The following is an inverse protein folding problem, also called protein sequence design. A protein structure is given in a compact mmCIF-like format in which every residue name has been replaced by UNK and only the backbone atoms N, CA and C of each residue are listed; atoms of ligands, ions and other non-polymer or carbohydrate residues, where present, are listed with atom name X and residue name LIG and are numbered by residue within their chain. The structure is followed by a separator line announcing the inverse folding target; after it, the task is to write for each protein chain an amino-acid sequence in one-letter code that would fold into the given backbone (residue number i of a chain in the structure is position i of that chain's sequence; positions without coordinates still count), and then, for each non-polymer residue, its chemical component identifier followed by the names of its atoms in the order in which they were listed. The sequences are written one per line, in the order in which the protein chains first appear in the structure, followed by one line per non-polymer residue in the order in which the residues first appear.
data_IF_052790253754
#
_entry.id   IF_052790253754
#
_cell.length_a   1.000
_cell.length_b   1.000
_cell.length_c   1.000
_cell.angle_alpha   90.00
_cell.angle_beta   90.00
_cell.angle_gamma   90.00
#
_symmetry.space_group_name_H-M   'P 1'
#
loop_
_entity.id
_entity.type
_entity.pdbx_description
1 polymer ?
#
# COMPACT_ATOMS: atom_id res chain seq x y z
N UNK A 1 -7.65 -7.95 3.74
CA UNK A 1 -6.79 -7.57 3.09
C UNK A 1 -5.14 -7.19 3.38
N UNK A 2 -4.24 -7.74 3.12
CA UNK A 2 -2.79 -8.18 3.87
C UNK A 2 -1.38 -7.47 2.79
N UNK A 3 -2.15 -6.62 1.75
CA UNK A 3 -1.31 -6.66 0.75
C UNK A 3 -1.66 -4.69 -0.15
N UNK A 4 -0.55 -4.11 -0.77
CA UNK A 4 -1.22 -2.67 -1.18
C UNK A 4 -0.67 -2.62 -2.47
N UNK A 5 -1.24 -1.77 -3.26
CA UNK A 5 -0.92 -1.37 -4.40
C UNK A 5 0.37 -1.79 -5.37
N UNK A 6 0.16 -2.38 -6.57
CA UNK A 6 1.36 -3.11 -7.52
C UNK A 6 1.81 -4.33 -6.10
N UNK A 7 1.64 -4.38 -5.73
CA UNK A 7 1.89 -5.77 -4.81
C UNK A 7 0.40 -7.25 -5.26
N UNK A 8 1.06 -8.24 -5.46
CA UNK A 8 0.18 -9.62 -5.69
C UNK A 8 -0.70 -9.64 -4.33
N UNK A 9 -2.02 -10.27 -4.56
CA UNK A 9 -2.82 -10.82 -3.57
C UNK A 9 -2.60 -11.63 -2.53
N UNK A 10 -2.76 -11.28 -0.92
CA UNK A 10 -2.14 -12.30 -0.30
C UNK A 10 -0.88 -11.80 0.08
N UNK A 11 -0.04 -11.39 -0.60
CA UNK A 11 1.42 -11.12 -0.81
C UNK A 11 2.16 -10.98 1.14
N UNK A 12 1.44 -10.06 1.55
CA UNK A 12 1.66 -9.44 2.57
C UNK A 12 2.87 -8.21 2.53
N UNK A 13 2.62 -7.57 1.20
CA UNK A 13 3.67 -6.61 0.48
C UNK A 13 3.39 -5.46 -0.14
N UNK A 14 3.79 -4.46 -0.41
CA UNK A 14 3.46 -3.31 -1.04
C UNK A 14 4.35 -3.58 -2.56
N UNK A 15 4.29 -2.57 -3.49
CA UNK A 15 5.03 -3.06 -4.48
C UNK A 15 6.49 -3.22 -4.44
N UNK A 16 7.27 -2.37 -3.48
CA UNK A 16 8.40 -1.84 -3.31
C UNK A 16 9.22 -3.54 -2.59
N UNK A 17 8.36 -4.39 -2.04
CA UNK A 17 8.50 -5.41 -1.53
C UNK A 17 8.60 -6.82 -2.04
N UNK A 18 7.70 -6.49 -3.06
CA UNK A 18 7.78 -7.76 -4.41
C UNK A 18 9.39 -7.66 -5.29
N UNK A 19 9.71 -6.44 -5.25
CA UNK A 19 10.96 -6.38 -6.22
C UNK A 19 12.17 -5.76 -5.06
N UNK A 20 12.32 -6.13 -4.13
CA UNK A 20 13.74 -5.62 -3.24
C UNK A 20 14.07 -3.95 -3.46
N UNK A 21 13.21 -3.41 -3.89
CA UNK A 21 13.77 -2.07 -3.96
C UNK A 21 13.26 -1.05 -2.73
N UNK A 22 12.59 -1.50 -1.95
CA UNK A 22 12.01 -0.68 -1.09
C UNK A 22 13.65 0.17 -0.41
N UNK A 23 13.72 0.59 0.72
CA UNK A 23 15.17 1.76 1.53
C UNK A 23 15.55 0.58 1.66
N UNK A 24 14.93 -0.13 2.86
CA UNK A 24 15.74 -1.29 4.15
C UNK A 24 15.25 -2.39 2.76
N UNK A 25 15.92 -3.39 2.36
CA UNK A 25 15.52 -4.51 1.15
C UNK A 25 14.96 -5.80 2.07
N UNK A 26 14.68 -5.45 3.46
CA UNK A 26 14.39 -6.99 4.24
C UNK A 26 13.03 -6.47 4.30
N UNK A 27 12.36 -5.08 4.46
CA UNK A 27 11.18 -4.33 4.74
C UNK A 27 9.94 -5.06 3.27
N UNK A 28 9.00 -4.93 3.69
CA UNK A 28 7.52 -5.38 2.90
C UNK A 28 6.86 -4.39 2.11
N UNK A 29 7.26 -2.62 2.79
CA UNK A 29 6.67 -1.81 2.14
C UNK A 29 7.60 -0.68 2.83
N UNK A 30 7.67 0.51 1.96
CA UNK A 30 7.99 1.83 2.13
C UNK A 30 8.31 2.64 3.66
N UNK A 31 6.87 2.04 3.85
CA UNK A 31 6.26 3.08 5.15
C UNK A 31 7.19 2.23 6.13
N UNK A 32 7.00 1.21 6.42
CA UNK A 32 7.84 0.10 7.47
C UNK A 32 9.41 0.31 7.95
N UNK A 33 9.96 1.15 6.92
CA UNK A 33 11.22 1.73 7.02
C UNK A 33 11.74 2.69 8.83
N UNK A 34 10.53 2.97 9.28
CA UNK A 34 10.38 4.06 10.53
C UNK A 34 11.85 4.80 10.77
N UNK A 35 12.25 5.81 9.79
CA UNK A 35 13.61 6.37 10.03
C UNK A 35 13.63 8.00 9.87
N UNK A 36 11.76 7.97 10.28
CA UNK A 36 11.70 9.52 10.55
C UNK A 36 11.65 10.43 9.05
N UNK A 37 11.54 9.75 8.22
CA UNK A 37 11.44 10.30 6.30
C UNK A 37 10.16 9.68 6.02
N UNK A 38 9.11 11.24 5.44
CA UNK A 38 7.90 10.80 4.93
C UNK A 38 8.14 9.80 3.66
N UNK A 39 7.67 8.08 3.99
CA UNK A 39 7.91 7.69 2.85
C UNK A 39 6.14 7.09 2.23
N UNK A 40 6.21 6.70 0.63
CA UNK A 40 5.10 6.71 0.42
C UNK A 40 4.75 5.12 -0.74
N UNK A 41 3.98 4.29 -0.17
CA UNK A 41 3.57 3.15 -0.65
C UNK A 41 2.35 3.43 -1.97
N UNK A 42 2.62 3.47 -3.32
CA UNK A 42 1.50 3.31 -4.39
C UNK A 42 1.19 2.26 -4.99
N UNK A 43 0.06 2.21 -5.76
CA UNK A 43 -0.05 1.08 -6.86
C UNK A 43 -1.34 1.45 -7.08
N UNK A 44 -2.14 0.53 -8.07
CA UNK A 44 -3.36 0.28 -8.67
C UNK A 44 -3.52 -1.15 -7.50
N UNK A 45 -4.84 -1.11 -7.52
CA UNK A 45 -5.86 -2.14 -6.80
C UNK A 45 -5.93 -2.43 -8.02
N UNK A 46 -6.10 -3.59 -7.96
CA UNK A 46 -6.89 -4.50 -9.91
C UNK A 46 -7.25 -5.67 -9.00
N UNK A 47 -7.44 -6.39 -8.34
CA UNK A 47 -8.23 -7.44 -8.01
C UNK A 47 -10.00 -6.68 -7.53
N UNK A 48 -10.22 -7.92 -8.86
CA UNK A 48 -11.76 -7.59 -8.88
C UNK A 48 -13.19 -7.65 -7.47
N UNK A 49 -12.25 -9.06 -6.78
CA UNK A 49 -12.95 -9.48 -5.59
C UNK A 49 -12.71 -8.54 -4.27
N UNK A 50 -11.54 -7.96 -4.50
CA UNK A 50 -11.31 -6.63 -3.38
C UNK A 50 -12.17 -5.29 -3.80
N UNK A 51 -12.24 -5.05 -4.94
CA UNK A 51 -13.19 -3.83 -5.69
C UNK A 51 -15.14 -3.82 -5.39
N UNK A 52 -15.24 -2.84 -5.14
CA UNK A 52 -14.76 -1.75 -4.94
C UNK A 52 -13.79 -1.52 -2.88
N UNK A 53 -13.37 -0.54 -3.12
CA UNK A 53 -12.55 -0.20 -1.72
C UNK A 53 -13.45 0.66 -0.91
N UNK A 54 -14.25 -0.13 0.40
CA UNK A 54 -15.06 0.38 1.19
C UNK A 54 -14.00 0.96 2.03
N UNK A 55 -13.26 0.29 2.52
CA UNK A 55 -12.45 1.11 4.13
C UNK A 55 -10.99 1.07 3.64
N UNK A 56 -10.32 1.84 4.00
CA UNK A 56 -8.60 1.94 4.37
C UNK A 56 -8.83 1.85 6.13
N UNK A 57 -7.64 1.13 6.23
CA UNK A 57 -7.11 1.07 7.60
C UNK A 57 -5.73 1.09 7.79
N UNK A 58 -5.31 2.31 7.97
CA UNK A 58 -3.81 2.43 8.48
C UNK A 58 -3.18 2.02 9.74
N UNK A 59 -2.44 1.90 10.49
CA UNK A 59 -2.40 1.87 11.70
C UNK A 59 -0.79 2.86 12.35
N UNK A 60 0.11 2.64 12.81
CA UNK A 60 0.93 2.87 13.74
C UNK A 60 1.02 4.53 13.56
N UNK A 61 -0.19 5.09 14.32
CA UNK A 61 0.10 6.08 14.10
C UNK A 61 -0.50 6.96 15.33
N UNK A 62 0.19 6.38 16.71
CA UNK A 62 -0.71 6.44 17.99
C UNK A 62 0.60 7.51 18.75
N UNK A 63 1.85 7.41 18.02
CA UNK A 63 2.93 7.96 19.11
C UNK A 63 2.78 9.33 18.58
N UNK A 64 4.11 10.56 19.70
CA UNK A 64 4.30 11.93 18.91
C UNK A 64 4.99 11.56 18.38
N UNK A 65 5.16 12.20 16.80
CA UNK A 65 5.39 12.53 15.73
C UNK A 65 5.63 11.12 14.75
N UNK A 66 4.30 10.67 14.68
CA UNK A 66 3.99 9.89 13.65
C UNK A 66 3.06 10.50 12.69
N UNK A 67 3.15 10.37 11.62
CA UNK A 67 1.74 11.30 10.53
C UNK A 67 1.83 10.03 9.53
N UNK A 68 0.44 10.07 9.29
CA UNK A 68 -0.17 9.52 7.83
C UNK A 68 -1.11 10.30 6.78
N UNK A 69 -1.09 9.88 5.85
CA UNK A 69 -1.70 10.42 4.64
C UNK A 69 -2.19 9.46 3.75
N UNK A 70 -3.29 9.42 3.27
CA UNK A 70 -3.75 8.67 1.77
C UNK A 70 -4.21 9.27 1.16
N UNK A 71 -4.36 8.67 -0.03
CA UNK A 71 -5.23 8.96 -0.92
C UNK A 71 -6.41 7.57 -1.70
N UNK A 72 -7.35 7.89 -2.12
CA UNK A 72 -7.77 6.68 -2.97
C UNK A 72 -8.98 7.25 -4.16
N UNK A 73 -7.93 7.00 -5.68
CA UNK A 73 -8.46 7.45 -6.48
C UNK A 73 -9.95 6.91 -6.67
N UNK A 74 -10.55 7.36 -7.79
CA UNK A 74 -12.03 6.40 -8.02
C UNK A 74 -11.94 5.47 -8.78
N UNK A 75 -12.91 4.97 -8.42
CA UNK A 75 -12.88 3.27 -9.22
C UNK A 75 -13.05 3.33 -10.82
N UNK A 76 -12.33 2.58 -11.44
CA UNK A 76 -12.48 2.35 -12.91
C UNK A 76 -13.03 1.33 -13.17
N UNK A 77 -13.63 1.29 -14.17
CA UNK A 77 -14.53 -0.06 -14.65
C UNK A 77 -14.20 -0.12 -16.12
N UNK A 78 -13.82 -1.27 -16.81
CA UNK A 78 -13.62 -1.40 -17.90
C UNK A 78 -14.29 -2.73 -18.78
N UNK A 79 -15.58 -2.23 -19.78
CA UNK A 79 -15.73 -2.92 -20.38
C UNK A 79 -15.42 -4.21 -21.01
N UNK A 80 -15.79 -5.20 -21.05
CA UNK A 80 -15.60 -6.05 -22.26
C UNK A 80 -15.22 -5.71 -23.64
N UNK A 81 -14.06 -5.44 -24.39
CA UNK A 81 -14.50 -4.90 -25.60
C UNK A 81 -14.16 -6.38 -26.61
#
# INVERSE_FOLDING_TARGET
MNYWGGASPGSGKCACGMTRSCPYPANMCNCDKEDGVLREDSGLLTDKTHLPVKQLRFGDTGDSGEEGYHTLGKLKCYGIQ
#
